data_IF_024382845747
#
_entry.id   IF_024382845747
#
_cell.length_a   1.000
_cell.length_b   1.000
_cell.length_c   1.000
_cell.angle_alpha   90.00
_cell.angle_beta   90.00
_cell.angle_gamma   90.00
#
_symmetry.space_group_name_H-M   'P 1'
#
loop_
_entity.id
_entity.type
_entity.pdbx_description
1 polymer ?
#
# COMPACT_ATOMS: atom_id res chain seq x y z
N UNK A 1 -41.44 20.96 -75.17
CA UNK A 1 -41.05 19.90 -74.15
C UNK A 1 -39.43 20.43 -74.34
N UNK A 2 -38.63 21.51 -73.33
CA UNK A 2 -37.76 22.06 -73.25
C UNK A 2 -37.00 22.21 -71.69
N UNK A 3 -35.81 21.27 -72.47
CA UNK A 3 -35.48 20.59 -70.63
C UNK A 3 -34.62 21.51 -69.95
N UNK A 4 -34.98 21.45 -68.90
CA UNK A 4 -34.28 22.30 -67.83
C UNK A 4 -32.72 21.65 -67.58
N UNK A 5 -31.66 23.08 -68.35
CA UNK A 5 -30.09 22.55 -67.19
C UNK A 5 -30.38 22.74 -65.88
N UNK A 6 -29.48 21.74 -65.29
CA UNK A 6 -29.46 22.33 -63.87
C UNK A 6 -28.15 22.99 -63.84
N UNK A 7 -28.12 24.07 -63.08
CA UNK A 7 -26.99 24.90 -62.53
C UNK A 7 -26.04 24.44 -62.10
N UNK A 8 -24.79 24.25 -62.26
CA UNK A 8 -23.27 23.88 -61.68
C UNK A 8 -22.94 24.58 -60.44
N UNK A 9 -22.49 23.72 -59.44
CA UNK A 9 -22.89 23.97 -58.22
C UNK A 9 -21.38 24.18 -58.34
N UNK A 10 -20.69 25.34 -57.92
CA UNK A 10 -18.90 25.79 -57.68
C UNK A 10 -18.89 24.32 -56.86
N UNK A 11 -17.74 23.59 -56.45
CA UNK A 11 -17.61 22.53 -55.67
C UNK A 11 -16.54 23.98 -55.05
N UNK A 12 -16.65 24.11 -53.85
CA UNK A 12 -15.89 24.72 -52.46
C UNK A 12 -14.45 23.84 -52.60
N UNK A 13 -13.37 24.44 -53.25
CA UNK A 13 -12.27 23.95 -52.80
C UNK A 13 -12.02 23.52 -51.13
N UNK A 14 -11.50 22.35 -50.44
CA UNK A 14 -11.45 22.14 -49.07
C UNK A 14 -10.06 23.32 -48.62
N UNK A 15 -10.43 23.93 -47.26
CA UNK A 15 -10.06 25.00 -46.96
C UNK A 15 -8.87 24.01 -46.19
N UNK A 16 -7.27 24.71 -46.81
CA UNK A 16 -6.42 24.40 -46.05
C UNK A 16 -6.52 23.98 -44.68
N UNK A 17 -5.94 22.58 -44.17
CA UNK A 17 -6.63 21.80 -42.92
C UNK A 17 -4.64 22.76 -42.39
N UNK A 18 -5.45 23.92 -41.46
CA UNK A 18 -3.96 24.46 -40.20
C UNK A 18 -3.24 23.92 -40.25
N UNK A 19 -2.06 24.05 -40.48
CA UNK A 19 -0.83 23.37 -40.38
C UNK A 19 -0.81 23.58 -38.47
N UNK A 20 -0.45 22.34 -37.93
CA UNK A 20 -0.64 21.51 -37.12
C UNK A 20 0.45 21.96 -36.25
N UNK A 21 0.52 23.60 -35.67
CA UNK A 21 1.80 24.24 -34.66
C UNK A 21 1.83 23.52 -33.80
N UNK A 22 2.95 22.91 -33.52
CA UNK A 22 3.16 22.62 -32.27
C UNK A 22 3.21 23.51 -31.15
N UNK A 23 2.21 23.34 -29.62
CA UNK A 23 2.07 24.46 -29.31
C UNK A 23 3.28 24.87 -28.48
N UNK A 24 4.33 23.37 -28.02
CA UNK A 24 5.63 23.36 -26.80
C UNK A 24 6.49 24.33 -28.21
N UNK A 25 6.43 24.12 -29.45
CA UNK A 25 7.34 25.08 -30.04
C UNK A 25 6.83 26.59 -30.88
N UNK A 26 5.46 26.42 -30.52
CA UNK A 26 5.28 28.00 -30.90
C UNK A 26 6.02 28.89 -29.29
N UNK A 27 4.74 28.65 -28.71
CA UNK A 27 5.50 29.09 -26.86
C UNK A 27 6.71 29.09 -26.68
N UNK A 28 7.99 28.31 -27.48
CA UNK A 28 9.47 28.35 -26.86
C UNK A 28 9.74 29.56 -28.23
N UNK A 29 9.53 29.43 -28.92
CA UNK A 29 9.78 30.40 -30.47
C UNK A 29 9.28 31.84 -30.12
N UNK A 30 8.44 31.94 -29.57
CA UNK A 30 7.89 32.96 -28.64
C UNK A 30 8.74 33.98 -27.59
N UNK A 31 9.71 33.09 -26.78
CA UNK A 31 10.15 33.56 -25.46
C UNK A 31 9.35 33.06 -24.64
N UNK A 32 8.70 32.19 -24.47
CA UNK A 32 7.62 31.54 -23.22
C UNK A 32 8.44 30.54 -22.76
N UNK A 33 8.31 30.31 -21.24
CA UNK A 33 8.48 29.32 -20.23
C UNK A 33 7.21 28.15 -20.92
N UNK A 34 8.05 26.64 -21.04
CA UNK A 34 7.67 25.63 -20.64
C UNK A 34 8.14 25.01 -19.47
N UNK A 35 7.49 24.76 -18.40
CA UNK A 35 7.90 23.44 -17.43
C UNK A 35 6.58 22.42 -17.98
N UNK A 36 7.19 20.86 -17.70
CA UNK A 36 7.17 20.04 -17.69
C UNK A 36 6.55 19.36 -16.45
N UNK A 37 5.70 18.79 -15.73
CA UNK A 37 5.29 18.59 -14.66
C UNK A 37 4.95 16.79 -14.87
N UNK A 38 6.02 16.22 -14.47
CA UNK A 38 5.79 14.73 -14.80
C UNK A 38 5.58 13.71 -13.54
N UNK A 39 4.43 12.85 -13.63
CA UNK A 39 4.08 12.12 -12.07
C UNK A 39 5.03 12.15 -11.46
N UNK A 40 5.41 11.78 -10.36
CA UNK A 40 6.26 11.09 -9.57
C UNK A 40 6.50 9.41 -9.41
N UNK A 41 7.31 8.99 -9.73
CA UNK A 41 7.65 7.44 -10.25
C UNK A 41 8.34 7.24 -8.30
N UNK A 42 7.90 5.96 -8.00
CA UNK A 42 7.91 5.57 -7.13
C UNK A 42 9.26 5.59 -6.34
N UNK A 43 10.51 4.55 -7.34
CA UNK A 43 11.83 5.44 -7.10
C UNK A 43 12.87 6.90 -6.64
N UNK A 44 11.70 7.75 -7.61
CA UNK A 44 12.00 9.12 -7.20
C UNK A 44 11.34 9.91 -5.67
N UNK A 45 10.55 9.18 -5.06
CA UNK A 45 9.67 9.13 -3.89
C UNK A 45 10.64 9.60 -2.89
N UNK A 46 11.95 8.97 -2.17
CA UNK A 46 12.81 9.09 -1.34
C UNK A 46 13.26 10.30 -1.07
N UNK A 47 13.74 10.95 -2.71
CA UNK A 47 14.59 11.75 -3.34
C UNK A 47 14.08 12.81 -3.13
N UNK A 48 12.37 12.84 -3.62
CA UNK A 48 11.46 14.13 -3.44
C UNK A 48 11.20 14.24 -2.07
N UNK A 49 11.09 14.00 -1.22
CA UNK A 49 10.94 13.86 0.28
C UNK A 49 12.34 14.58 0.78
N UNK A 50 13.20 14.30 0.31
CA UNK A 50 13.95 14.76 1.18
C UNK A 50 14.79 16.27 0.58
N UNK A 51 14.33 16.27 -0.59
CA UNK A 51 14.35 17.76 -1.57
C UNK A 51 12.98 18.59 -0.75
N UNK A 52 12.06 17.88 -0.51
CA UNK A 52 10.81 18.95 0.27
C UNK A 52 11.02 18.99 1.41
N UNK A 53 11.76 18.27 2.18
CA UNK A 53 11.59 18.30 4.02
C UNK A 53 12.80 20.00 4.21
N UNK A 54 13.87 19.83 2.93
CA UNK A 54 15.13 21.17 2.93
C UNK A 54 14.19 22.08 2.91
N UNK A 55 13.06 22.36 2.04
CA UNK A 55 12.62 23.42 1.74
C UNK A 55 11.46 23.85 2.86
N UNK A 56 11.03 22.81 3.50
CA UNK A 56 10.54 23.06 5.06
C UNK A 56 11.36 23.63 6.54
N UNK A 57 12.43 23.50 5.94
CA UNK A 57 13.45 23.46 7.23
C UNK A 57 13.63 22.53 8.00
N UNK A 58 13.01 21.06 7.73
CA UNK A 58 13.01 20.19 7.93
C UNK A 58 14.35 19.22 8.05
N UNK A 59 14.69 18.47 9.18
CA UNK A 59 15.62 17.01 8.74
C UNK A 59 14.85 15.85 9.40
N UNK A 60 15.21 15.16 8.22
CA UNK A 60 14.91 13.19 8.19
C UNK A 60 16.14 12.57 8.46
N UNK A 61 15.69 11.91 9.25
CA UNK A 61 17.19 10.42 9.24
C UNK A 61 16.55 9.74 7.83
N UNK A 62 17.42 8.90 7.59
CA UNK A 62 17.42 8.32 6.33
C UNK A 62 16.17 6.82 6.63
N UNK A 63 16.64 6.51 7.58
CA UNK A 63 14.87 5.42 7.63
C UNK A 63 13.86 6.08 7.49
N UNK A 64 13.83 7.82 8.34
CA UNK A 64 12.30 8.25 7.97
C UNK A 64 11.93 8.62 6.98
N UNK A 65 12.65 8.67 5.94
CA UNK A 65 12.53 9.32 4.83
C UNK A 65 12.13 7.46 3.82
N UNK A 66 12.68 6.72 4.09
CA UNK A 66 12.19 5.04 3.59
C UNK A 66 11.06 5.45 4.09
N UNK A 67 10.58 4.91 5.32
CA UNK A 67 9.19 4.89 6.29
C UNK A 67 8.02 5.47 5.35
N UNK A 68 8.89 7.13 5.35
CA UNK A 68 7.75 8.00 4.88
C UNK A 68 7.34 7.38 3.23
N UNK A 69 8.01 7.85 2.63
CA UNK A 69 7.88 6.71 0.68
C UNK A 69 7.38 5.66 0.83
N UNK A 70 6.96 4.56 2.04
CA UNK A 70 6.88 3.46 1.92
C UNK A 70 4.84 3.81 2.43
N UNK A 71 4.72 4.48 3.52
CA UNK A 71 3.60 4.63 3.70
C UNK A 71 2.67 5.50 2.90
N UNK A 72 3.42 6.42 2.39
CA UNK A 72 2.35 7.21 1.17
C UNK A 72 2.42 7.12 -0.25
N UNK A 73 3.91 6.56 -0.67
CA UNK A 73 3.82 6.28 -2.28
C UNK A 73 3.39 7.53 -2.94
N UNK A 74 3.78 7.75 -4.27
CA UNK A 74 3.72 9.16 -4.92
C UNK A 74 3.04 10.07 -5.04
N UNK A 75 2.19 10.10 -4.19
CA UNK A 75 1.23 11.05 -3.76
C UNK A 75 1.67 12.30 -3.48
N UNK A 76 1.99 13.26 -3.71
CA UNK A 76 3.13 14.61 -3.66
C UNK A 76 2.04 15.16 -2.45
N UNK A 77 0.82 15.44 -2.88
CA UNK A 77 -0.09 16.23 -2.13
C UNK A 77 0.13 15.67 -0.44
N UNK A 78 -0.52 14.24 -0.52
CA UNK A 78 -0.24 13.41 0.85
C UNK A 78 1.56 13.97 1.61
N UNK A 79 2.21 13.34 0.74
CA UNK A 79 3.73 13.42 1.53
C UNK A 79 3.97 15.17 1.95
N UNK A 80 3.59 16.39 1.36
CA UNK A 80 3.18 17.46 1.75
C UNK A 80 2.34 17.41 2.82
N UNK A 81 1.38 17.28 2.84
CA UNK A 81 0.71 16.72 4.33
C UNK A 81 1.17 16.21 5.37
N UNK A 82 1.76 15.32 5.50
CA UNK A 82 2.98 14.38 6.16
C UNK A 82 3.78 15.10 6.85
N UNK A 83 4.98 15.64 5.90
CA UNK A 83 6.14 16.49 6.22
C UNK A 83 6.07 17.67 6.72
N UNK A 84 4.57 18.60 6.74
CA UNK A 84 3.87 19.77 7.29
C UNK A 84 3.87 19.12 8.94
N UNK A 85 3.14 17.99 9.45
CA UNK A 85 2.78 17.51 10.60
C UNK A 85 3.72 16.54 11.12
N UNK A 86 4.79 16.15 10.58
CA UNK A 86 5.94 15.58 11.06
C UNK A 86 7.15 16.71 11.43
N UNK A 87 7.15 17.83 10.72
CA UNK A 87 8.19 18.84 11.34
C UNK A 87 7.41 19.48 12.29
N UNK A 88 6.19 19.84 12.48
CA UNK A 88 5.81 20.39 13.61
C UNK A 88 5.28 19.69 14.42
N UNK A 89 5.47 18.54 14.85
CA UNK A 89 5.80 17.67 16.11
C UNK A 89 7.56 17.46 16.51
N UNK A 90 8.18 17.17 15.55
CA UNK A 90 9.29 17.27 15.80
C UNK A 90 10.01 18.87 16.51
N UNK A 91 9.68 19.44 16.44
CA UNK A 91 9.96 21.27 17.04
C UNK A 91 11.34 21.73 17.05
N UNK A 92 11.96 21.10 15.26
CA UNK A 92 13.16 21.28 15.61
C UNK A 92 14.20 20.19 15.60
N UNK A 93 13.49 18.77 15.91
CA UNK A 93 14.56 18.24 16.12
C UNK A 93 14.31 16.80 15.06
N UNK A 94 15.36 16.25 14.55
CA UNK A 94 15.27 15.28 13.64
C UNK A 94 14.30 14.39 13.37
N UNK A 95 13.46 14.06 12.73
CA UNK A 95 12.24 13.21 12.53
C UNK A 95 12.79 11.87 12.44
N UNK A 96 12.39 11.67 13.02
CA UNK A 96 12.80 9.59 12.86
C UNK A 96 12.13 8.71 12.11
N UNK A 97 12.36 8.09 12.28
CA UNK A 97 11.65 6.27 11.56
C UNK A 97 10.28 5.96 12.72
N UNK A 98 10.40 6.31 14.20
CA UNK A 98 9.51 6.13 14.77
C UNK A 98 8.39 7.75 15.06
N UNK A 99 8.75 8.87 14.61
CA UNK A 99 8.16 9.94 14.43
C UNK A 99 7.00 9.39 13.33
N UNK A 100 7.42 8.62 12.27
CA UNK A 100 6.72 8.63 11.09
C UNK A 100 5.77 7.24 11.40
N UNK A 101 5.78 6.28 11.97
CA UNK A 101 5.32 5.23 12.35
C UNK A 101 4.03 5.76 13.73
N UNK A 102 4.87 6.36 14.02
CA UNK A 102 3.53 7.27 15.43
C UNK A 102 2.48 7.88 14.51
N UNK A 103 2.62 8.82 13.52
CA UNK A 103 2.05 10.20 13.47
C UNK A 103 1.36 9.82 12.13
N UNK A 104 2.05 8.75 10.63
CA UNK A 104 1.53 8.67 9.34
C UNK A 104 0.72 7.29 9.02
N UNK A 105 -0.46 8.10 9.09
CA UNK A 105 -1.54 6.66 8.51
C UNK A 105 -0.85 6.22 7.14
N UNK A 106 -1.39 4.79 7.06
CA UNK A 106 -0.06 3.90 6.05
C UNK A 106 1.13 3.34 6.47
N UNK A 107 2.02 3.92 7.47
CA UNK A 107 3.38 3.21 8.38
C UNK A 107 2.69 1.78 8.66
N UNK A 108 1.68 1.78 9.64
CA UNK A 108 1.56 0.31 10.21
C UNK A 108 1.07 -0.80 8.96
N UNK A 109 0.25 -0.09 7.79
CA UNK A 109 0.18 -1.26 6.66
C UNK A 109 1.31 -1.63 5.92
N UNK A 110 2.47 -1.07 6.36
CA UNK A 110 3.75 -1.33 5.41
C UNK A 110 4.62 -2.19 6.52
N UNK A 111 4.02 -2.02 7.73
CA UNK A 111 4.65 -3.25 8.49
C UNK A 111 3.72 -4.39 8.30
N UNK A 112 2.95 -4.37 8.78
CA UNK A 112 1.55 -5.61 8.13
C UNK A 112 1.99 -6.18 7.35
N UNK A 113 2.57 -5.31 6.50
CA UNK A 113 2.98 -5.94 5.30
C UNK A 113 4.21 -6.40 5.10
N UNK A 114 5.49 -5.97 5.98
CA UNK A 114 6.41 -6.67 6.09
C UNK A 114 5.98 -8.26 7.06
N UNK A 115 5.29 -8.15 8.26
CA UNK A 115 4.57 -9.11 9.48
C UNK A 115 4.20 -10.20 8.16
N UNK A 116 3.74 -9.87 7.37
CA UNK A 116 2.76 -10.97 6.64
C UNK A 116 3.82 -11.32 5.60
N UNK A 117 4.44 -10.80 5.13
CA UNK A 117 5.97 -10.92 3.88
C UNK A 117 6.64 -12.39 5.10
N UNK A 118 7.23 -11.89 6.25
CA UNK A 118 7.64 -12.82 7.05
C UNK A 118 7.32 -14.14 7.38
N UNK A 119 5.64 -14.33 7.73
CA UNK A 119 5.32 -15.55 8.06
C UNK A 119 5.17 -16.25 6.78
N UNK A 120 4.54 -15.43 5.68
CA UNK A 120 4.89 -16.57 3.95
C UNK A 120 5.66 -17.11 3.86
N UNK A 121 7.21 -16.40 4.55
CA UNK A 121 8.36 -17.33 4.66
C UNK A 121 8.75 -17.85 5.04
N UNK A 122 8.31 -18.29 6.15
CA UNK A 122 8.09 -18.83 7.35
C UNK A 122 9.44 -18.61 8.29
N UNK A 123 9.99 -17.30 8.11
CA UNK A 123 10.84 -16.43 8.57
C UNK A 123 9.63 -15.86 10.47
N UNK A 124 10.03 -17.18 11.05
CA UNK A 124 10.01 -16.92 12.31
C UNK A 124 10.16 -15.99 12.88
N UNK A 125 11.17 -15.77 13.29
CA UNK A 125 12.59 -14.72 13.92
C UNK A 125 11.95 -13.48 13.38
N UNK A 126 12.22 -13.33 12.25
CA UNK A 126 11.42 -11.81 11.50
C UNK A 126 10.11 -11.17 11.98
N UNK A 127 9.02 -12.49 11.58
CA UNK A 127 7.47 -12.55 12.02
C UNK A 127 7.71 -12.03 13.67
N UNK A 128 7.97 -12.51 14.30
CA UNK A 128 7.71 -12.77 15.80
C UNK A 128 8.44 -10.60 16.24
N UNK A 129 9.82 -10.41 15.98
CA UNK A 129 10.59 -8.91 15.90
C UNK A 129 9.53 -7.88 15.07
N UNK A 130 8.73 -8.57 14.24
CA UNK A 130 8.19 -7.21 13.69
C UNK A 130 6.33 -7.09 14.28
N UNK A 131 5.83 -8.12 15.06
CA UNK A 131 4.79 -8.17 15.77
C UNK A 131 5.02 -7.78 17.47
N UNK A 132 6.10 -8.00 17.84
CA UNK A 132 6.36 -7.68 19.36
C UNK A 132 6.98 -5.86 19.20
N UNK A 133 7.05 -5.39 17.87
CA UNK A 133 7.58 -3.84 17.54
C UNK A 133 6.29 -3.26 17.32
N UNK A 134 5.08 -3.71 17.03
CA UNK A 134 3.54 -3.48 16.50
C UNK A 134 3.09 -3.19 17.79
N UNK A 135 3.09 -4.31 18.84
CA UNK A 135 2.65 -4.32 19.79
C UNK A 135 3.61 -2.99 21.13
N UNK A 136 4.74 -3.32 20.91
CA UNK A 136 5.66 -2.23 21.79
C UNK A 136 5.39 -0.94 21.34
N UNK A 137 4.43 -0.44 20.05
CA UNK A 137 4.29 0.90 19.50
C UNK A 137 3.03 0.95 20.07
N UNK A 138 2.12 0.13 20.63
CA UNK A 138 0.89 0.52 21.24
C UNK A 138 -0.45 0.37 20.09
N UNK A 139 0.08 -0.74 19.15
CA UNK A 139 -0.71 -1.18 18.19
C UNK A 139 -1.80 -1.96 18.67
N UNK A 140 -3.13 -2.02 18.60
CA UNK A 140 -4.10 -2.74 19.64
C UNK A 140 -3.82 -4.41 18.40
N UNK A 141 -4.06 -5.10 19.30
CA UNK A 141 -3.98 -6.65 18.82
C UNK A 141 -4.79 -6.57 17.56
N UNK A 142 -5.98 -6.29 17.95
CA UNK A 142 -7.18 -6.83 17.09
C UNK A 142 -6.92 -6.08 15.65
N UNK A 143 -6.46 -4.28 15.92
CA UNK A 143 -6.31 -4.26 14.46
C UNK A 143 -4.85 -4.45 13.81
N UNK A 144 -3.86 -5.08 14.27
CA UNK A 144 -2.99 -5.81 13.83
C UNK A 144 -3.69 -7.26 12.89
N UNK A 145 -4.67 -7.84 13.86
CA UNK A 145 -5.46 -8.99 13.52
C UNK A 145 -6.20 -8.37 12.02
N UNK A 146 -6.83 -7.58 11.81
CA UNK A 146 -7.47 -7.24 10.75
C UNK A 146 -6.56 -6.72 9.61
N UNK A 147 -5.53 -5.93 9.95
CA UNK A 147 -4.81 -6.10 8.84
C UNK A 147 -3.99 -6.91 8.03
N UNK A 148 -3.23 -7.79 9.26
CA UNK A 148 -3.15 -9.39 8.62
C UNK A 148 -4.45 -10.18 7.63
N UNK A 149 -5.26 -10.27 8.10
CA UNK A 149 -6.55 -10.35 7.23
C UNK A 149 -7.10 -10.47 6.25
N UNK A 150 -6.48 -8.80 6.33
CA UNK A 150 -6.78 -7.76 4.82
C UNK A 150 -5.61 -8.34 3.91
N UNK A 151 -4.20 -8.83 4.36
CA UNK A 151 -3.27 -8.75 3.21
C UNK A 151 -3.18 -10.34 3.00
N UNK A 152 -3.40 -11.43 3.86
CA UNK A 152 -4.41 -12.90 3.61
C UNK A 152 -4.93 -12.64 2.16
N UNK A 153 -6.06 -11.58 2.47
CA UNK A 153 -7.06 -11.37 0.95
C UNK A 153 -6.29 -10.87 0.07
N UNK A 154 -5.32 -9.74 0.10
CA UNK A 154 -4.91 -9.24 -1.31
C UNK A 154 -3.70 -10.73 -2.14
N UNK A 155 -3.30 -11.01 -0.89
CA UNK A 155 -2.08 -12.06 -1.07
C UNK A 155 -2.79 -13.21 -1.94
N UNK A 156 -4.06 -13.47 -1.69
CA UNK A 156 -4.93 -14.86 -2.36
C UNK A 156 -5.17 -14.47 -3.24
N UNK A 157 -5.56 -13.05 -3.69
CA UNK A 157 -5.86 -12.40 -5.21
C UNK A 157 -4.67 -11.78 -6.51
N UNK A 158 -3.73 -11.99 -5.23
CA UNK A 158 -2.30 -12.29 -5.98
C UNK A 158 -2.02 -13.43 -6.28
N UNK A 159 -2.18 -14.43 -5.72
CA UNK A 159 -1.80 -15.63 -5.93
C UNK A 159 -2.48 -16.10 -8.06
N UNK A 160 -4.01 -15.82 -7.80
CA UNK A 160 -4.80 -16.08 -9.33
C UNK A 160 -4.10 -15.33 -10.29
N UNK A 161 -3.45 -14.53 -10.02
CA UNK A 161 -2.77 -13.67 -11.34
C UNK A 161 -1.50 -13.91 -12.27
N UNK A 162 -2.45 -14.12 -13.46
CA UNK A 162 -1.38 -14.59 -14.56
C UNK A 162 -0.68 -13.90 -15.30
N UNK A 163 -1.26 -12.72 -15.21
CA UNK A 163 -0.45 -11.38 -15.81
C UNK A 163 -0.30 -10.19 -15.19
N UNK A 164 0.59 -8.99 -14.97
CA UNK A 164 0.40 -8.01 -14.64
C UNK A 164 -1.15 -7.27 -15.11
N UNK A 165 -1.58 -7.37 -15.79
CA UNK A 165 -2.89 -6.73 -16.10
C UNK A 165 -4.16 -7.44 -15.91
N UNK A 166 -3.86 -8.19 -15.28
CA UNK A 166 -4.91 -9.00 -14.01
C UNK A 166 -5.21 -7.92 -12.63
N UNK A 167 -4.03 -7.08 -12.14
CA UNK A 167 -3.98 -6.46 -10.90
C UNK A 167 -4.86 -5.67 -10.98
N UNK A 168 -5.53 -4.52 -11.66
CA UNK A 168 -6.40 -3.87 -11.55
C UNK A 168 -7.85 -4.61 -11.54
N UNK A 169 -8.26 -5.57 -12.35
CA UNK A 169 -9.90 -6.29 -12.38
C UNK A 169 -9.47 -6.82 -10.48
N UNK A 170 -9.00 -7.59 -10.43
CA UNK A 170 -8.51 -7.55 -8.69
C UNK A 170 -8.44 -7.05 -7.95
N UNK A 171 -7.99 -5.69 -7.56
CA UNK A 171 -7.94 -4.68 -6.79
C UNK A 171 -9.37 -3.90 -7.07
N UNK A 172 -9.94 -4.11 -8.23
CA UNK A 172 -11.76 -3.32 -8.26
C UNK A 172 -12.26 -4.59 -6.83
N UNK A 173 -12.24 -5.63 -7.37
CA UNK A 173 -13.15 -6.82 -6.68
C UNK A 173 -12.95 -6.63 -5.30
N UNK A 174 -11.72 -6.37 -4.63
CA UNK A 174 -11.38 -6.33 -3.18
C UNK A 174 -11.58 -4.81 -2.51
N UNK A 175 -11.67 -3.90 -3.29
CA UNK A 175 -11.50 -2.16 -2.93
C UNK A 175 -10.10 -1.98 -2.60
N UNK A 176 -8.95 -2.10 -3.11
CA UNK A 176 -7.40 -2.06 -3.55
C UNK A 176 -6.88 -1.37 -4.12
N UNK A 177 -5.58 -1.15 -4.19
CA UNK A 177 -5.07 -0.76 -5.45
C UNK A 177 -4.44 -2.04 -6.07
N UNK A 178 -3.56 -1.13 -7.50
CA UNK A 178 -3.08 -2.27 -8.10
C UNK A 178 -1.94 -2.95 -7.65
N UNK A 179 -1.39 -1.71 -7.00
CA UNK A 179 0.16 -1.62 -6.37
C UNK A 179 0.14 -2.55 -5.39
N UNK A 180 -1.10 -2.62 -4.36
CA UNK A 180 -0.45 -3.33 -3.18
C UNK A 180 -0.65 -5.07 -3.77
N UNK A 181 -1.95 -4.94 -4.92
CA UNK A 181 -2.05 -6.47 -5.53
C UNK A 181 -0.62 -7.04 -6.13
N UNK A 182 -0.04 -6.01 -6.52
CA UNK A 182 1.34 -6.55 -7.33
C UNK A 182 2.52 -6.14 -6.54
N UNK A 183 2.52 -5.90 -5.56
CA UNK A 183 3.80 -5.49 -4.28
C UNK A 183 3.74 -7.43 -3.67
N UNK A 184 2.54 -7.69 -4.04
CA UNK A 184 2.48 -9.34 -3.84
C UNK A 184 3.25 -10.49 -4.54
N UNK A 185 2.88 -9.81 -5.83
CA UNK A 185 3.31 -10.98 -7.46
C UNK A 185 4.51 -11.93 -6.91
N UNK A 186 5.38 -11.77 -6.04
CA UNK A 186 6.53 -12.28 -6.14
C UNK A 186 6.21 -13.37 -4.69
N UNK A 187 5.93 -13.22 -3.41
CA UNK A 187 5.41 -14.10 -2.66
C UNK A 187 4.17 -14.93 -2.58
N UNK A 188 3.23 -14.30 -3.52
CA UNK A 188 2.23 -15.03 -3.84
C UNK A 188 2.54 -16.71 -4.49
N UNK A 189 3.67 -16.91 -5.31
CA UNK A 189 3.81 -17.92 -5.75
C UNK A 189 4.03 -18.81 -4.52
N UNK A 190 4.57 -19.19 -3.48
CA UNK A 190 4.99 -19.15 -2.19
C UNK A 190 3.56 -20.19 -1.70
N UNK A 191 2.51 -19.44 -1.48
CA UNK A 191 1.42 -19.70 -0.54
C UNK A 191 0.23 -20.89 -1.57
N UNK A 192 0.18 -21.62 -1.07
CA UNK A 192 -0.73 -22.67 -1.30
C UNK A 192 -2.21 -22.51 -1.07
N UNK A 193 -3.55 -22.94 -1.38
CA UNK A 193 -4.81 -22.91 -1.51
C UNK A 193 -4.71 -23.67 0.50
N UNK A 194 -4.10 -24.81 0.82
CA UNK A 194 -4.03 -25.12 2.14
C UNK A 194 -3.52 -23.52 3.11
N UNK A 195 -2.65 -23.29 2.43
CA UNK A 195 -1.89 -22.03 3.38
C UNK A 195 -2.76 -21.05 2.90
N UNK A 196 -3.33 -20.63 2.43
CA UNK A 196 -4.74 -19.74 2.87
C UNK A 196 -5.56 -20.03 3.63
N UNK A 197 -6.38 -21.57 3.46
CA UNK A 197 -7.33 -22.11 4.29
C UNK A 197 -6.88 -21.90 5.54
N UNK A 198 -5.73 -22.04 6.21
CA UNK A 198 -4.91 -22.52 7.20
C UNK A 198 -4.88 -21.20 8.03
N UNK A 199 -4.22 -20.29 7.26
CA UNK A 199 -4.38 -18.62 7.56
C UNK A 199 -5.81 -18.31 8.28
N UNK A 200 -6.95 -18.07 7.31
CA UNK A 200 -8.05 -18.06 7.73
C UNK A 200 -8.98 -18.64 9.25
N UNK A 201 -8.54 -19.55 8.92
CA UNK A 201 -8.81 -20.59 10.42
C UNK A 201 -8.01 -19.73 11.97
N UNK A 202 -6.96 -20.49 10.96
CA UNK A 202 -5.96 -19.11 12.69
C UNK A 202 -6.81 -18.00 13.04
N UNK A 203 -6.65 -17.27 11.80
CA UNK A 203 -7.33 -15.90 12.23
C UNK A 203 -8.49 -15.74 12.73
N UNK A 204 -9.60 -16.94 12.50
CA UNK A 204 -10.69 -16.41 13.01
C UNK A 204 -10.60 -17.20 14.48
N UNK A 205 -10.33 -18.42 15.11
CA UNK A 205 -9.85 -18.88 15.99
C UNK A 205 -9.17 -17.62 17.32
N UNK A 206 -8.02 -17.06 16.74
CA UNK A 206 -7.54 -15.70 17.04
C UNK A 206 -8.53 -14.61 17.57
N UNK A 207 -9.28 -13.98 16.65
CA UNK A 207 -10.21 -13.18 16.96
C UNK A 207 -11.34 -13.75 17.98
N UNK A 208 -11.57 -15.15 17.73
CA UNK A 208 -12.88 -15.40 18.64
C UNK A 208 -12.50 -15.80 20.16
N UNK A 209 -11.23 -15.97 20.43
CA UNK A 209 -10.26 -16.22 21.66
C UNK A 209 -10.51 -14.88 22.35
N UNK A 210 -9.99 -13.63 21.62
CA UNK A 210 -9.83 -12.23 21.64
C UNK A 210 -11.51 -12.06 22.48
N UNK A 211 -12.27 -12.32 21.70
CA UNK A 211 -13.67 -11.59 21.99
C UNK A 211 -14.25 -12.15 22.93
N UNK A 212 -13.90 -13.66 23.12
CA UNK A 212 -14.56 -14.61 24.42
C UNK A 212 -13.71 -14.40 25.38
N UNK A 213 -12.56 -13.65 25.43
CA UNK A 213 -11.58 -13.41 26.87
C UNK A 213 -10.98 -14.72 27.25
N UNK A 214 -10.80 -15.82 26.19
CA UNK A 214 -10.35 -17.18 26.67
C UNK A 214 -8.50 -16.98 26.98
N UNK A 215 -7.99 -15.85 26.28
CA UNK A 215 -6.26 -15.36 26.33
C UNK A 215 -6.49 -14.01 26.42
N UNK A 216 -5.09 -14.38 26.80
CA UNK A 216 -4.42 -12.17 26.47
C UNK A 216 -4.66 -11.80 25.57
N UNK A 217 -4.70 -10.57 24.39
CA UNK A 217 -4.67 -10.83 23.04
C UNK A 217 -3.42 -10.67 22.50
N UNK A 218 -2.46 -10.45 23.43
CA UNK A 218 -0.85 -10.25 22.72
C UNK A 218 -0.31 -11.61 22.16
N UNK A 219 -0.91 -12.86 23.49
CA UNK A 219 -0.54 -14.08 23.63
C UNK A 219 -1.51 -14.74 22.51
N UNK A 220 -2.54 -14.67 22.19
CA UNK A 220 -3.54 -14.81 20.99
C UNK A 220 -3.17 -14.61 19.82
N UNK A 221 -2.33 -13.60 19.40
CA UNK A 221 -1.33 -12.51 18.49
C UNK A 221 0.07 -13.76 18.38
N UNK A 222 0.66 -13.38 19.31
CA UNK A 222 1.72 -14.21 19.47
C UNK A 222 1.28 -15.79 19.04
N UNK A 223 0.60 -16.43 19.37
CA UNK A 223 0.16 -17.72 18.80
C UNK A 223 -0.02 -17.88 17.10
N UNK A 224 -0.81 -16.89 16.95
CA UNK A 224 -1.65 -16.80 15.70
C UNK A 224 -0.69 -16.69 14.80
N UNK A 225 0.91 -15.47 15.11
CA UNK A 225 1.77 -15.62 14.05
C UNK A 225 2.60 -16.93 13.98
N UNK A 226 2.93 -17.44 15.23
CA UNK A 226 4.18 -18.68 15.11
C UNK A 226 3.01 -19.71 14.36
N UNK A 227 1.71 -20.14 14.76
CA UNK A 227 1.63 -21.22 13.57
C UNK A 227 1.46 -20.92 12.00
N UNK A 228 0.86 -19.47 12.10
CA UNK A 228 1.11 -19.28 10.10
C UNK A 228 2.39 -19.01 10.11
N UNK A 229 3.39 -19.17 10.83
CA UNK A 229 4.81 -19.36 10.30
C UNK A 229 5.29 -20.78 10.11
N UNK A 230 4.08 -21.92 10.56
CA UNK A 230 4.16 -23.00 10.73
C UNK A 230 4.78 -23.95 12.50
N UNK A 231 5.19 -22.99 13.13
CA UNK A 231 5.85 -23.64 14.86
C UNK A 231 4.71 -24.97 14.83
N UNK A 232 5.30 -25.91 15.56
CA UNK A 232 4.27 -26.78 16.05
C UNK A 232 3.58 -26.73 17.65
N UNK A 233 2.76 -27.02 17.79
CA UNK A 233 2.24 -26.90 18.91
C UNK A 233 1.57 -25.44 19.12
N UNK A 234 1.23 -24.60 18.13
CA UNK A 234 1.43 -22.98 18.46
C UNK A 234 -0.47 -22.70 17.95
N UNK A 235 -1.38 -23.71 17.52
CA UNK A 235 -2.59 -23.49 16.73
C UNK A 235 -3.49 -23.06 17.91
N UNK A 236 -3.73 -21.95 17.02
CA UNK A 236 -4.84 -20.24 18.03
C UNK A 236 -6.18 -22.15 18.25
N UNK A 237 -6.65 -22.48 17.21
CA UNK A 237 -7.91 -23.34 17.49
C UNK A 237 -7.83 -23.96 18.24
N UNK A 238 -6.93 -24.65 18.96
CA UNK A 238 -6.65 -24.91 20.59
C UNK A 238 -7.49 -24.47 21.41
N UNK A 239 -7.19 -23.10 21.84
CA UNK A 239 -7.74 -21.76 22.32
C UNK A 239 -9.50 -22.11 22.47
N UNK A 240 -10.05 -22.24 20.81
CA UNK A 240 -11.17 -22.32 20.99
C UNK A 240 -12.41 -23.61 21.30
N UNK A 241 -11.58 -24.77 22.14
CA UNK A 241 -12.26 -25.83 22.02
C UNK A 241 -12.48 -26.36 23.11
N UNK A 242 -12.09 -25.36 24.54
CA UNK A 242 -12.49 -25.74 25.80
C UNK A 242 -13.99 -25.10 26.30
N UNK A 243 -14.22 -24.85 27.22
CA UNK A 243 -15.07 -24.04 28.13
C UNK A 243 -14.56 -22.86 28.48
N UNK A 244 -14.64 -21.47 28.61
CA UNK A 244 -13.83 -20.41 28.57
C UNK A 244 -13.69 -20.41 30.16
N UNK A 245 -12.40 -20.01 30.85
CA UNK A 245 -11.85 -20.01 31.91
C UNK A 245 -12.94 -19.26 32.78
N UNK A 246 -13.29 -19.34 33.99
CA UNK A 246 -14.07 -18.58 34.85
C UNK A 246 -13.98 -17.56 35.33
N UNK A 247 -13.82 -16.30 34.89
CA UNK A 247 -13.30 -15.36 35.87
C UNK A 247 -13.39 -15.53 37.37
#
# INVERSE_FOLDING_TARGET
>A
TERIQPRRRARSSPAKAAEKVDLVEAVTSAGGRVERVTRLLGEQVPGWITARARLAGATLEPTAVHELAAAVGPDTERIEQELRKLTTYARGAPITAADVRALVAGAIETEIFDLTRAVVRKDTRGAIGTLERLLGEGQAPQQILALLLWQFRVLLFASAMKSSADAERMAKAIRSSPGAIARWQGEARRISRADVTRAYEALYATDLAIKQGRTEPETAMMLCVLDLCGVAGADPRELIVGEPPRR
#
